data_IF_354116866322
#
_entry.id   IF_354116866322
#
_cell.length_a   1.000
_cell.length_b   1.000
_cell.length_c   1.000
_cell.angle_alpha   90.00
_cell.angle_beta   90.00
_cell.angle_gamma   90.00
#
_symmetry.space_group_name_H-M   'P 1'
#
loop_
_entity.id
_entity.type
_entity.pdbx_description
1 polymer ?
#
# COMPACT_ATOMS: atom_id res chain seq x y z
N UNK A 1 -8.33 -21.31 13.79
CA UNK A 1 -7.17 -20.68 15.04
C UNK A 1 -6.73 -21.36 14.71
N UNK A 2 -4.82 -20.64 14.09
CA UNK A 2 -3.54 -21.39 14.23
C UNK A 2 -3.30 -22.04 15.27
N UNK A 3 -2.80 -23.77 15.19
CA UNK A 3 -2.34 -24.05 16.37
C UNK A 3 -0.55 -24.07 16.02
N UNK A 4 0.01 -24.44 17.50
CA UNK A 4 1.13 -24.51 17.51
C UNK A 4 2.04 -25.64 16.41
N UNK A 5 1.11 -26.47 16.39
CA UNK A 5 1.78 -27.88 15.23
C UNK A 5 1.83 -27.29 14.27
N UNK A 6 0.96 -26.65 13.85
CA UNK A 6 0.60 -25.65 12.29
C UNK A 6 1.71 -24.67 12.47
N UNK A 7 2.47 -24.04 12.96
CA UNK A 7 3.54 -23.07 13.00
C UNK A 7 4.89 -24.08 13.05
N UNK A 8 5.29 -24.86 13.57
CA UNK A 8 6.03 -25.79 13.61
C UNK A 8 6.32 -26.55 12.87
N UNK A 9 4.70 -26.86 11.82
CA UNK A 9 5.27 -27.46 10.16
C UNK A 9 5.45 -26.31 8.77
N UNK A 10 5.12 -25.32 9.65
CA UNK A 10 5.27 -24.17 8.22
C UNK A 10 6.83 -23.73 8.50
N UNK A 11 7.64 -23.30 9.81
CA UNK A 11 8.77 -23.19 10.11
C UNK A 11 9.85 -24.42 8.91
N UNK A 12 9.46 -25.40 9.55
CA UNK A 12 10.24 -26.80 8.88
C UNK A 12 10.17 -26.25 7.24
N UNK A 13 8.88 -26.33 6.79
CA UNK A 13 8.93 -25.94 5.34
C UNK A 13 9.88 -24.71 4.47
N UNK A 14 9.81 -23.79 5.01
CA UNK A 14 10.62 -22.88 4.82
C UNK A 14 11.82 -23.08 5.17
N UNK A 15 12.47 -23.43 5.94
CA UNK A 15 13.78 -23.94 6.13
C UNK A 15 14.10 -24.79 5.11
N UNK A 16 13.67 -26.13 4.65
CA UNK A 16 14.30 -27.25 3.88
C UNK A 16 13.56 -27.10 2.54
N UNK A 17 12.30 -25.99 2.02
CA UNK A 17 11.90 -26.03 0.86
C UNK A 17 12.51 -24.89 0.53
N UNK A 18 13.58 -23.78 0.70
CA UNK A 18 13.69 -22.70 -0.21
C UNK A 18 12.75 -22.08 -0.58
N UNK A 19 11.99 -21.50 0.56
CA UNK A 19 10.55 -20.38 0.28
C UNK A 19 11.16 -18.99 0.14
N UNK A 20 10.54 -18.64 -0.62
CA UNK A 20 10.45 -16.73 -0.46
C UNK A 20 9.47 -16.74 -0.62
N UNK A 21 8.83 -15.06 0.22
CA UNK A 21 7.91 -14.07 -0.25
C UNK A 21 7.80 -13.32 -1.14
N UNK A 22 7.37 -13.20 -2.48
CA UNK A 22 6.96 -12.56 -3.19
C UNK A 22 6.68 -11.41 -2.88
N UNK A 23 5.51 -11.23 -2.30
CA UNK A 23 5.72 -9.66 -1.80
C UNK A 23 4.49 -9.86 -0.38
N UNK A 24 4.96 -8.80 0.30
CA UNK A 24 4.11 -8.09 1.78
C UNK A 24 3.53 -7.07 1.23
N UNK A 25 2.13 -6.39 1.20
CA UNK A 25 1.26 -5.29 0.81
C UNK A 25 -0.04 -5.24 1.74
N UNK A 26 0.34 -3.48 2.38
CA UNK A 26 -0.16 -2.78 3.40
C UNK A 26 -1.62 -2.77 2.56
N UNK A 27 -2.47 -2.62 2.93
CA UNK A 27 -3.56 -2.50 2.09
C UNK A 27 -4.46 -0.78 2.96
N UNK A 28 -4.31 0.21 2.99
CA UNK A 28 -4.74 1.36 3.39
C UNK A 28 -6.00 1.86 2.23
N UNK A 29 -7.21 2.62 3.70
CA UNK A 29 -8.39 2.77 3.16
C UNK A 29 -7.70 4.28 3.33
N UNK A 30 -8.18 5.48 1.86
CA UNK A 30 -7.51 6.35 1.79
C UNK A 30 -9.43 7.29 1.79
N UNK A 31 -9.97 7.14 1.90
CA UNK A 31 -11.33 7.81 1.34
C UNK A 31 -12.11 8.56 2.70
N UNK A 32 -11.16 8.92 3.87
CA UNK A 32 -11.34 9.69 5.04
C UNK A 32 -10.10 10.78 5.11
N UNK A 33 -9.29 10.71 3.86
CA UNK A 33 -8.36 11.53 3.23
C UNK A 33 -8.94 12.93 2.98
N UNK A 34 -10.05 12.48 2.11
CA UNK A 34 -11.05 13.43 1.16
C UNK A 34 -10.86 14.82 1.98
N UNK A 35 -10.21 16.38 1.76
CA UNK A 35 -10.44 17.57 1.76
C UNK A 35 -11.05 18.46 0.77
N UNK A 36 -11.52 19.89 1.13
CA UNK A 36 -11.80 20.79 0.82
C UNK A 36 -10.61 20.71 -0.80
N UNK A 37 -10.03 20.92 -1.15
CA UNK A 37 -9.14 21.38 -2.15
C UNK A 37 -7.89 19.76 -2.29
N UNK A 38 -7.46 19.44 -3.54
CA UNK A 38 -6.32 18.56 -3.90
C UNK A 38 -5.36 18.48 -3.01
N UNK A 39 -4.52 19.34 -2.69
CA UNK A 39 -3.23 20.15 -2.03
C UNK A 39 -3.29 19.16 -0.28
N UNK A 40 -4.72 19.65 -0.03
CA UNK A 40 -5.37 19.34 1.76
C UNK A 40 -5.19 17.91 1.50
N UNK A 41 -6.32 17.64 0.68
CA UNK A 41 -6.04 15.73 0.38
C UNK A 41 -4.70 15.38 0.17
N UNK A 42 -3.61 15.59 -0.79
CA UNK A 42 -2.73 14.92 -0.53
C UNK A 42 -1.83 15.32 0.28
N UNK A 43 -1.97 16.34 1.27
CA UNK A 43 -1.09 16.06 2.45
C UNK A 43 -1.68 15.48 3.97
N UNK A 44 -3.22 15.17 3.40
CA UNK A 44 -3.80 13.89 4.24
C UNK A 44 -3.15 12.41 4.24
N UNK A 45 -3.54 12.11 2.81
CA UNK A 45 -2.38 11.07 2.37
C UNK A 45 -1.08 10.80 2.71
N UNK A 46 -0.64 11.70 2.48
CA UNK A 46 0.92 11.75 2.84
C UNK A 46 1.45 11.55 4.21
N UNK A 47 0.53 12.00 5.06
CA UNK A 47 0.48 11.96 6.92
C UNK A 47 0.48 10.43 6.65
N UNK A 48 -0.80 9.66 6.23
CA UNK A 48 -1.61 8.63 6.83
C UNK A 48 -0.67 7.60 6.37
N UNK A 49 -0.32 7.58 4.89
CA UNK A 49 0.58 6.77 4.22
C UNK A 49 1.89 6.76 5.29
N UNK A 50 2.63 8.03 5.90
CA UNK A 50 3.85 7.75 6.54
C UNK A 50 3.14 7.37 8.21
N UNK A 51 2.20 7.33 8.40
CA UNK A 51 1.72 6.89 9.83
C UNK A 51 1.52 5.59 9.74
N UNK A 52 1.27 5.37 8.92
CA UNK A 52 0.75 3.30 8.59
C UNK A 52 1.74 2.78 8.30
N UNK A 53 2.68 3.24 7.34
CA UNK A 53 3.22 2.22 6.40
C UNK A 53 4.74 2.97 7.09
N UNK A 54 5.21 3.74 7.76
CA UNK A 54 6.11 3.96 7.85
C UNK A 54 7.46 2.76 8.61
N UNK A 55 7.05 2.16 9.21
CA UNK A 55 7.68 0.50 9.25
C UNK A 55 7.73 -0.82 8.87
N UNK A 56 7.04 -0.61 7.45
CA UNK A 56 6.74 -1.47 6.88
C UNK A 56 7.97 -2.17 6.65
N UNK A 57 8.89 -1.82 6.09
CA UNK A 57 10.23 -2.11 5.28
C UNK A 57 11.37 -2.67 6.53
N UNK A 58 11.30 -1.57 7.97
CA UNK A 58 11.92 -2.01 8.80
C UNK A 58 11.27 -3.68 9.49
N UNK A 59 10.15 -3.63 9.42
CA UNK A 59 9.57 -4.79 9.73
C UNK A 59 9.87 -6.15 8.97
N UNK A 60 9.33 -5.77 7.76
CA UNK A 60 10.04 -6.85 6.61
C UNK A 60 11.95 -7.29 6.80
N UNK A 61 12.26 -6.38 6.66
CA UNK A 61 13.85 -6.58 6.73
C UNK A 61 14.17 -7.47 8.31
N UNK A 62 13.45 -6.98 9.26
CA UNK A 62 13.82 -7.89 10.72
C UNK A 62 13.66 -8.66 10.83
N UNK A 63 12.04 -9.53 9.52
CA UNK A 63 11.22 -10.72 9.88
C UNK A 63 12.26 -11.69 8.82
N UNK A 64 13.32 -10.88 7.78
CA UNK A 64 14.11 -11.65 7.18
C UNK A 64 15.32 -12.63 8.10
N UNK A 65 15.94 -11.00 8.60
CA UNK A 65 16.95 -11.35 9.64
C UNK A 65 17.00 -12.52 10.42
N UNK A 66 15.51 -12.05 10.93
CA UNK A 66 15.49 -13.45 12.14
C UNK A 66 15.02 -14.97 11.51
N UNK A 67 14.00 -14.82 10.61
CA UNK A 67 13.56 -16.21 10.34
C UNK A 67 14.26 -16.65 9.00
N UNK A 68 15.24 -15.83 8.18
CA UNK A 68 16.01 -16.23 6.91
C UNK A 68 14.96 -16.18 6.13
N UNK A 69 13.77 -15.91 5.81
CA UNK A 69 13.23 -15.56 5.17
C UNK A 69 13.46 -14.16 4.12
N UNK A 70 13.26 -14.45 2.62
CA UNK A 70 13.32 -13.57 1.91
C UNK A 70 12.07 -13.10 1.63
N UNK A 71 11.74 -11.71 1.89
CA UNK A 71 10.55 -10.97 1.23
C UNK A 71 11.17 -9.95 -0.01
N UNK A 72 10.80 -10.58 -0.90
CA UNK A 72 11.25 -10.22 -2.61
C UNK A 72 10.44 -8.07 -2.40
N UNK A 73 9.23 -8.15 -1.96
CA UNK A 73 8.53 -6.96 -2.31
C UNK A 73 7.91 -6.49 -1.59
N UNK A 74 7.92 -4.76 -0.76
CA UNK A 74 6.83 -4.22 0.30
C UNK A 74 6.44 -3.55 -0.95
N UNK A 75 5.22 -3.38 -0.68
CA UNK A 75 3.97 -3.25 -1.11
C UNK A 75 3.02 -2.12 -0.73
N UNK A 76 2.27 -1.39 -1.23
CA UNK A 76 0.72 -0.45 -0.66
C UNK A 76 -0.14 -0.04 -1.65
N UNK A 77 -1.01 -0.71 -1.11
CA UNK A 77 -2.23 -0.97 -2.13
C UNK A 77 -3.39 0.13 -1.38
N UNK A 78 -4.04 1.10 -2.39
CA UNK A 78 -5.08 1.84 -1.63
C UNK A 78 -6.03 1.91 -1.99
N UNK A 79 -7.19 2.50 -1.16
CA UNK A 79 -8.74 2.74 -2.16
C UNK A 79 -8.42 3.45 -3.41
N UNK A 80 -9.74 3.01 -4.66
CA UNK A 80 -9.50 3.58 -5.76
C UNK A 80 -9.46 5.10 -5.99
N UNK A 81 -8.67 5.76 -6.59
CA UNK A 81 -8.65 7.16 -6.32
C UNK A 81 -9.30 7.98 -7.25
N UNK A 82 -9.97 7.40 -8.13
CA UNK A 82 -11.63 7.79 -8.49
C UNK A 82 -12.62 8.24 -7.59
N UNK A 83 -12.49 7.78 -6.46
CA UNK A 83 -12.94 7.77 -5.21
C UNK A 83 -12.77 9.21 -4.63
N UNK A 84 -11.46 9.34 -4.30
CA UNK A 84 -11.38 10.74 -3.89
C UNK A 84 -11.52 11.92 -4.97
N UNK A 85 -11.16 11.66 -6.15
CA UNK A 85 -11.18 12.19 -7.48
C UNK A 85 -13.21 12.70 -7.33
N UNK A 86 -14.02 12.12 -7.26
CA UNK A 86 -15.09 11.88 -7.94
C UNK A 86 -15.86 13.84 -7.53
N UNK A 87 -16.22 14.15 -8.18
CA UNK A 87 -16.68 15.71 -8.54
C UNK A 87 -15.19 16.72 -8.38
N UNK A 88 -14.31 16.28 -8.87
CA UNK A 88 -13.01 17.52 -9.69
C UNK A 88 -13.35 17.37 -10.45
N UNK A 89 -13.60 18.46 -11.25
CA UNK A 89 -13.08 18.67 -12.79
C UNK A 89 -11.81 18.61 -13.27
N UNK A 90 -10.80 19.29 -12.51
CA UNK A 90 -9.56 19.14 -12.83
C UNK A 90 -8.23 17.79 -13.24
N UNK A 91 -8.19 17.41 -14.49
CA UNK A 91 -7.00 16.44 -14.99
C UNK A 91 -5.69 16.86 -13.64
N UNK A 92 -5.21 18.61 -13.39
CA UNK A 92 -4.10 18.60 -12.64
C UNK A 92 -4.84 18.08 -11.18
N UNK A 93 -5.95 17.84 -10.61
CA UNK A 93 -6.21 17.42 -9.33
C UNK A 93 -5.52 16.16 -8.57
N UNK A 94 -5.87 15.15 -10.21
CA UNK A 94 -6.00 14.03 -10.59
C UNK A 94 -4.10 13.72 -10.20
N UNK A 95 -3.32 14.41 -11.03
CA UNK A 95 -1.83 14.14 -11.32
C UNK A 95 -1.35 14.79 -10.01
N UNK A 96 -1.79 15.63 -8.66
CA UNK A 96 -1.28 16.12 -7.97
C UNK A 96 -1.39 14.82 -6.95
N UNK A 97 -2.82 14.38 -6.59
CA UNK A 97 -3.09 13.23 -5.94
C UNK A 97 -1.74 11.84 -6.43
N UNK A 98 -1.71 11.61 -7.73
CA UNK A 98 -0.42 10.70 -8.48
C UNK A 98 0.80 11.32 -7.65
N UNK A 99 1.18 12.13 -7.97
CA UNK A 99 2.64 12.77 -6.74
C UNK A 99 2.67 12.15 -6.00
N UNK A 100 1.49 12.80 -5.01
CA UNK A 100 1.24 12.58 -3.39
C UNK A 100 1.58 10.95 -3.38
N UNK A 101 1.00 9.86 -4.21
CA UNK A 101 1.40 8.45 -3.54
C UNK A 101 2.77 8.64 -3.61
N UNK A 102 3.26 8.95 -4.99
CA UNK A 102 4.95 8.61 -5.41
C UNK A 102 5.92 8.89 -4.21
N UNK A 103 5.80 10.48 -3.99
CA UNK A 103 6.15 11.05 -2.83
C UNK A 103 6.06 9.95 -1.35
N UNK A 104 5.26 9.52 -1.17
CA UNK A 104 4.66 8.69 -0.59
C UNK A 104 5.73 7.49 0.00
N UNK A 105 5.32 6.62 -1.65
CA UNK A 105 6.25 5.09 -1.97
C UNK A 105 7.75 5.72 -1.47
N UNK A 106 7.88 6.40 -1.76
CA UNK A 106 9.54 7.39 -1.50
C UNK A 106 9.98 7.67 -0.30
N UNK A 107 9.09 8.31 0.21
CA UNK A 107 9.27 8.39 1.91
C UNK A 107 9.59 7.19 2.57
N UNK A 108 8.29 6.25 2.41
CA UNK A 108 8.61 5.07 3.26
C UNK A 108 9.34 3.75 3.02
N UNK A 109 9.72 4.22 1.60
CA UNK A 109 11.28 3.26 0.68
C UNK A 109 10.07 1.70 0.59
N UNK A 110 8.60 1.99 0.15
CA UNK A 110 8.35 0.89 -0.27
C UNK A 110 8.69 0.61 -2.28
N UNK A 111 8.35 -0.68 -2.68
CA UNK A 111 8.97 -0.89 -4.11
C UNK A 111 7.55 -0.33 -5.10
N UNK A 112 6.40 -0.53 -4.65
CA UNK A 112 5.10 -0.02 -5.29
C UNK A 112 4.27 0.06 -5.05
N UNK A 113 3.73 1.90 -5.11
CA UNK A 113 2.13 2.29 -4.66
C UNK A 113 0.67 1.65 -5.62
N UNK A 114 0.19 0.87 -5.39
CA UNK A 114 -0.91 0.95 -6.24
C UNK A 114 -2.05 1.55 -5.73
N UNK A 115 -3.57 1.56 -6.67
CA UNK A 115 -4.65 1.71 -6.33
C UNK A 115 -4.91 3.16 -7.13
N UNK A 116 -4.29 4.01 -8.17
CA UNK A 116 -4.12 5.17 -9.23
C UNK A 116 -5.10 4.45 -9.70
N UNK A 117 -6.46 4.14 -9.73
CA UNK A 117 -7.42 3.02 -10.63
C UNK A 117 -9.01 3.93 -10.11
N UNK A 118 -10.03 3.68 -11.61
CA UNK A 118 -11.12 3.38 -11.51
C UNK A 118 -12.07 2.43 -11.98
N UNK A 119 -13.21 2.20 -11.23
CA UNK A 119 -14.33 1.09 -11.44
C UNK A 119 -14.90 1.63 -12.35
N UNK A 120 -14.96 0.91 -13.61
CA UNK A 120 -15.89 1.40 -15.21
C UNK A 120 -16.72 0.43 -15.47
N UNK A 121 -16.53 -0.32 -15.00
CA UNK A 121 -17.14 -1.68 -15.35
C UNK A 121 -19.01 -1.90 -15.76
N UNK A 122 -19.06 -0.57 -15.41
CA UNK A 122 -20.92 -0.21 -15.52
C UNK A 122 -20.91 1.12 -16.30
N UNK A 123 -19.70 1.13 -17.14
CA UNK A 123 -20.23 2.53 -18.01
C UNK A 123 -19.18 3.96 -16.38
N UNK A 124 -18.58 5.07 -17.44
CA UNK A 124 -17.80 6.24 -16.59
C UNK A 124 -18.90 6.98 -15.77
N UNK A 125 -18.46 7.47 -14.82
CA UNK A 125 -19.67 8.61 -13.83
C UNK A 125 -18.89 10.22 -14.10
N UNK A 126 -19.08 10.80 -14.51
CA UNK A 126 -18.27 12.18 -14.04
C UNK A 126 -17.21 12.43 -13.11
N UNK A 127 -15.98 12.49 -13.52
CA UNK A 127 -14.87 12.83 -12.33
C UNK A 127 -15.14 13.79 -11.71
#
# INVERSE_FOLDING_TARGET
>A
MISKKDVLGTLRMMKEENLDVRTVTIGINLNDCRRDSSSATADAIKEKIGQRCGRLVAVCDNLNAEYGLEIVNKRIAVSPMSTLLAGREGADDAVELAKALDESAEAVGIDLIGGFSALVHKGMTPA
#
